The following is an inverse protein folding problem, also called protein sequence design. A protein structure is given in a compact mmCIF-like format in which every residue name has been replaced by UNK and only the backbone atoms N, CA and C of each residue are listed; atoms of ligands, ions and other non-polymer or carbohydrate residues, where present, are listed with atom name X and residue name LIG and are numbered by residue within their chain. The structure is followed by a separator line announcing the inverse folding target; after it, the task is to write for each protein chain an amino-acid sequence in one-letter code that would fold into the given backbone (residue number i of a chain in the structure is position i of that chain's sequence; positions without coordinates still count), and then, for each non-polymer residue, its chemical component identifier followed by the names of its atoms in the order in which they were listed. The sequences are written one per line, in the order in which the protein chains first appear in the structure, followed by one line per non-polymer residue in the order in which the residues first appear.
data_IF_598247179226
#
_entry.id   IF_598247179226
#
_cell.length_a   1.000
_cell.length_b   1.000
_cell.length_c   1.000
_cell.angle_alpha   90.00
_cell.angle_beta   90.00
_cell.angle_gamma   90.00
#
_symmetry.space_group_name_H-M   'P 1'
#
loop_
_entity.id
_entity.type
_entity.pdbx_description
1 polymer ?
2 non-polymer ?
3 water ?
#
# COMPACT_ATOMS: atom_id res chain seq x y z
N UNK A 1 16.34 -25.20 6.84
CA UNK A 1 17.40 -24.20 6.93
C UNK A 1 16.89 -22.82 6.54
N UNK A 2 16.07 -22.78 5.49
CA UNK A 2 15.52 -21.57 4.89
C UNK A 2 16.61 -20.62 4.38
N UNK A 3 17.87 -21.06 4.35
CA UNK A 3 18.94 -20.27 3.77
C UNK A 3 19.21 -20.63 2.32
N UNK A 5 16.70 -21.66 0.16
CA UNK A 5 15.60 -21.04 -0.57
C UNK A 5 15.75 -19.52 -0.58
N UNK A 6 16.33 -18.94 0.48
CA UNK A 6 16.59 -17.52 0.50
C UNK A 6 17.62 -17.13 -0.55
N UNK A 7 18.60 -18.00 -0.81
CA UNK A 7 19.58 -17.71 -1.85
C UNK A 7 18.95 -17.84 -3.24
N UNK A 8 18.12 -18.87 -3.43
CA UNK A 8 17.44 -19.03 -4.71
C UNK A 8 16.45 -17.90 -4.96
N UNK A 9 15.77 -17.43 -3.91
CA UNK A 9 14.83 -16.34 -4.06
C UNK A 9 15.54 -15.03 -4.40
N UNK A 10 16.74 -14.83 -3.83
CA UNK A 10 17.49 -13.61 -4.12
C UNK A 10 17.99 -13.60 -5.56
N UNK A 11 18.54 -14.73 -6.03
CA UNK A 11 19.07 -14.77 -7.39
C UNK A 11 17.97 -14.54 -8.41
N UNK A 12 16.75 -15.03 -8.15
CA UNK A 12 15.65 -14.78 -9.06
C UNK A 12 15.25 -13.31 -9.06
N UNK A 13 15.39 -12.62 -7.92
CA UNK A 13 15.02 -11.22 -7.86
C UNK A 13 15.97 -10.35 -8.67
N UNK A 14 17.26 -10.71 -8.68
CA UNK A 14 18.20 -9.98 -9.52
C UNK A 14 17.88 -10.11 -11.00
N UNK A 15 17.17 -11.18 -11.39
CA UNK A 15 16.76 -11.32 -12.78
C UNK A 15 15.79 -10.25 -13.23
N UNK A 16 14.95 -9.76 -12.31
CA UNK A 16 14.02 -8.66 -12.59
C UNK A 16 14.41 -7.39 -11.84
N UNK A 17 15.71 -7.24 -11.56
CA UNK A 17 16.15 -6.07 -10.81
C UNK A 17 15.97 -4.77 -11.60
N UNK A 18 16.10 -4.82 -12.92
CA UNK A 18 15.95 -3.62 -13.73
C UNK A 18 14.49 -3.27 -13.97
N UNK A 19 13.60 -4.26 -14.00
CA UNK A 19 12.18 -4.02 -14.18
C UNK A 19 11.47 -3.64 -12.89
N UNK A 20 12.21 -3.35 -11.83
CA UNK A 20 11.59 -2.89 -10.58
C UNK A 20 11.31 -1.40 -10.60
N UNK A 21 12.06 -0.64 -11.39
CA UNK A 21 11.96 0.81 -11.37
C UNK A 21 10.74 1.28 -12.16
N UNK A 22 9.90 2.09 -11.52
CA UNK A 22 8.87 2.83 -12.22
C UNK A 22 9.40 4.23 -12.47
N UNK A 23 9.75 4.58 -13.71
CA UNK A 23 10.44 5.86 -13.94
C UNK A 23 9.54 7.06 -13.68
N UNK A 24 10.18 8.16 -13.28
CA UNK A 24 9.47 9.42 -13.06
C UNK A 24 8.88 9.99 -14.34
N UNK A 25 9.30 9.49 -15.51
CA UNK A 25 8.81 10.03 -16.77
C UNK A 25 7.30 9.86 -16.89
N UNK A 26 6.81 8.63 -16.69
CA UNK A 26 5.39 8.34 -16.62
C UNK A 26 5.06 8.00 -15.17
N UNK A 27 4.88 9.04 -14.37
CA UNK A 27 4.62 8.88 -12.94
C UNK A 27 4.09 10.19 -12.40
N UNK A 28 2.86 10.16 -11.89
CA UNK A 28 2.23 11.38 -11.39
C UNK A 28 2.83 11.78 -10.05
N UNK A 29 3.20 13.05 -9.92
CA UNK A 29 3.80 13.60 -8.71
C UNK A 29 3.08 14.90 -8.36
N UNK A 30 3.56 15.55 -7.29
CA UNK A 30 3.03 16.82 -6.84
C UNK A 30 4.18 17.80 -6.57
N UNK A 31 3.82 19.07 -6.41
CA UNK A 31 4.77 20.13 -6.11
C UNK A 31 4.60 20.52 -4.64
N UNK A 32 5.73 20.77 -3.97
CA UNK A 32 5.69 21.04 -2.53
C UNK A 32 5.15 22.41 -2.18
N UNK A 33 4.90 23.28 -3.16
CA UNK A 33 4.43 24.63 -2.89
C UNK A 33 3.01 24.89 -3.39
N UNK A 34 2.35 23.90 -3.97
CA UNK A 34 0.94 24.05 -4.29
C UNK A 34 0.10 23.93 -3.02
N UNK A 35 -1.08 24.53 -3.07
CA UNK A 35 -1.93 24.57 -1.88
C UNK A 35 -2.53 23.21 -1.58
N UNK A 36 -2.93 23.02 -0.33
CA UNK A 36 -3.38 21.70 0.14
C UNK A 36 -4.78 21.36 -0.36
N UNK A 37 -5.66 22.36 -0.46
CA UNK A 37 -7.01 22.10 -0.94
C UNK A 37 -6.99 21.60 -2.38
N UNK A 38 -6.06 22.11 -3.19
CA UNK A 38 -5.96 21.68 -4.58
C UNK A 38 -5.43 20.26 -4.68
N UNK A 39 -4.48 19.88 -3.82
CA UNK A 39 -3.96 18.52 -3.83
C UNK A 39 -5.00 17.52 -3.37
N UNK A 40 -5.91 17.94 -2.49
CA UNK A 40 -7.01 17.04 -2.09
C UNK A 40 -7.90 16.73 -3.29
N UNK A 41 -8.13 17.72 -4.14
CA UNK A 41 -8.91 17.49 -5.36
C UNK A 41 -8.18 16.54 -6.30
N UNK A 42 -6.86 16.67 -6.41
CA UNK A 42 -6.10 15.83 -7.32
C UNK A 42 -5.99 14.41 -6.80
N UNK A 43 -5.70 14.24 -5.51
CA UNK A 43 -5.58 12.90 -4.95
C UNK A 43 -6.92 12.18 -4.89
N UNK A 44 -8.02 12.92 -4.85
CA UNK A 44 -9.34 12.30 -4.83
C UNK A 44 -9.75 11.73 -6.18
N UNK A 45 -8.90 11.83 -7.20
CA UNK A 45 -9.19 11.27 -8.51
C UNK A 45 -8.05 10.46 -9.11
N UNK A 47 -5.16 7.39 -9.32
CA UNK A 47 -5.32 5.96 -9.11
C UNK A 47 -4.59 5.48 -7.86
N UNK A 48 -3.45 6.08 -7.54
CA UNK A 48 -2.62 5.63 -6.43
C UNK A 48 -2.87 6.49 -5.20
N UNK A 49 -2.77 5.85 -4.03
CA UNK A 49 -3.10 6.49 -2.76
C UNK A 49 -1.96 7.34 -2.20
N UNK A 50 -0.75 7.22 -2.73
CA UNK A 50 0.36 8.07 -2.34
C UNK A 50 1.15 8.46 -3.58
N UNK A 51 1.65 9.69 -3.58
CA UNK A 51 2.41 10.21 -4.73
C UNK A 51 3.67 10.90 -4.23
N UNK A 52 4.72 10.87 -5.04
CA UNK A 52 5.94 11.61 -4.69
C UNK A 52 5.70 13.11 -4.71
N UNK A 53 6.52 13.82 -3.94
CA UNK A 53 6.47 15.28 -3.85
C UNK A 53 7.81 15.82 -4.33
N UNK A 54 7.78 16.59 -5.42
CA UNK A 54 8.97 17.19 -5.98
C UNK A 54 8.82 18.70 -6.00
N UNK A 55 9.70 19.39 -6.73
CA UNK A 55 9.72 20.85 -6.81
C UNK A 55 9.87 21.28 -8.26
N UNK A 56 9.98 22.58 -8.47
CA UNK A 56 10.38 23.09 -9.78
C UNK A 56 11.80 22.67 -10.10
N UNK A 57 12.70 22.77 -9.12
CA UNK A 57 14.07 22.28 -9.26
C UNK A 57 14.17 20.76 -9.17
N UNK A 58 13.03 20.08 -8.99
CA UNK A 58 12.92 18.62 -9.00
C UNK A 58 13.58 17.95 -7.80
N UNK A 59 13.88 18.70 -6.74
CA UNK A 59 14.38 18.08 -5.53
C UNK A 59 13.28 17.24 -4.88
N UNK A 60 13.62 16.01 -4.53
CA UNK A 60 12.67 15.14 -3.85
C UNK A 60 12.45 15.63 -2.42
N UNK A 61 11.20 15.96 -2.10
CA UNK A 61 10.83 16.40 -0.76
C UNK A 61 10.34 15.24 0.09
N UNK A 62 9.43 14.43 -0.45
CA UNK A 62 8.89 13.30 0.29
C UNK A 62 7.71 12.69 -0.44
N UNK A 63 6.85 12.05 0.34
CA UNK A 63 5.60 11.50 -0.16
C UNK A 63 4.43 12.12 0.59
N UNK A 64 3.25 12.01 0.01
CA UNK A 64 2.04 12.55 0.63
C UNK A 64 0.84 11.79 0.08
N UNK A 65 -0.19 11.67 0.92
CA UNK A 65 -1.45 11.07 0.50
C UNK A 65 -2.60 11.77 1.17
N UNK A 66 -3.81 11.31 0.84
CA UNK A 66 -4.99 11.85 1.50
C UNK A 66 -4.93 11.65 3.01
N UNK A 67 -4.32 10.54 3.46
CA UNK A 67 -4.18 10.30 4.89
C UNK A 67 -3.41 11.43 5.55
N UNK A 68 -2.30 11.85 4.94
CA UNK A 68 -1.50 12.93 5.51
C UNK A 68 -2.23 14.26 5.44
N UNK A 69 -2.93 14.51 4.34
CA UNK A 69 -3.63 15.79 4.17
C UNK A 69 -4.82 15.87 5.11
N UNK A 71 -5.39 14.20 7.78
CA UNK A 71 -4.93 14.24 9.17
C UNK A 71 -4.56 15.66 9.58
N UNK A 72 -3.84 16.37 8.72
CA UNK A 72 -3.51 17.76 9.01
C UNK A 72 -4.78 18.60 9.13
N UNK A 73 -5.74 18.39 8.24
CA UNK A 73 -6.97 19.19 8.28
C UNK A 73 -7.85 18.83 9.45
N UNK A 75 -6.78 17.04 12.54
CA UNK A 75 -6.09 17.28 13.80
C UNK A 75 -6.11 18.76 14.15
N UNK A 76 -5.94 19.62 13.14
CA UNK A 76 -5.91 21.06 13.36
C UNK A 76 -7.25 21.74 13.12
N UNK A 77 -8.25 20.99 12.66
CA UNK A 77 -9.62 21.50 12.49
C UNK A 77 -9.62 22.79 11.67
N UNK A 78 -9.14 22.69 10.43
CA UNK A 78 -8.97 23.83 9.55
C UNK A 78 -9.99 23.80 8.43
N UNK A 79 -10.52 24.97 8.09
CA UNK A 79 -11.52 25.11 7.06
C UNK A 79 -10.91 24.99 5.67
N UNK A 80 -11.77 24.95 4.66
CA UNK A 80 -11.30 24.83 3.28
C UNK A 80 -10.58 26.09 2.81
N UNK A 81 -10.92 27.25 3.38
CA UNK A 81 -10.25 28.49 3.00
C UNK A 81 -8.80 28.49 3.50
N UNK A 82 -8.55 27.92 4.68
CA UNK A 82 -7.19 27.85 5.19
C UNK A 82 -6.37 26.82 4.42
N UNK A 84 -6.66 26.11 1.19
CA UNK A 84 -6.26 26.74 -0.05
C UNK A 84 -5.14 27.76 0.14
N UNK A 85 -4.78 28.07 1.39
CA UNK A 85 -3.71 28.99 1.70
C UNK A 85 -2.54 28.30 2.39
N UNK A 86 -2.58 26.97 2.49
CA UNK A 86 -1.55 26.20 3.18
C UNK A 86 -0.73 25.43 2.15
N UNK A 87 0.59 25.50 2.26
CA UNK A 87 1.47 24.76 1.38
C UNK A 87 1.47 23.27 1.72
N UNK A 88 1.69 22.45 0.70
CA UNK A 88 1.68 21.01 0.86
C UNK A 88 2.81 20.54 1.77
N UNK A 89 3.94 21.25 1.75
CA UNK A 89 5.14 20.78 2.46
C UNK A 89 4.89 20.65 3.96
N UNK A 90 3.95 21.42 4.51
CA UNK A 90 3.70 21.36 5.94
C UNK A 90 3.03 20.06 6.39
N UNK A 92 3.69 17.10 4.12
CA UNK A 92 4.39 16.11 3.33
C UNK A 92 5.27 15.25 4.23
N UNK A 93 5.09 13.93 4.14
CA UNK A 93 5.90 12.99 4.90
C UNK A 93 7.30 12.98 4.33
N UNK A 94 8.20 13.74 4.94
CA UNK A 94 9.59 13.81 4.48
C UNK A 94 10.49 12.79 5.18
N UNK A 95 10.08 12.30 6.34
CA UNK A 95 10.85 11.30 7.09
C UNK A 95 10.57 9.90 6.54
N UNK A 96 10.92 9.72 5.26
CA UNK A 96 10.74 8.45 4.57
C UNK A 96 12.10 7.95 4.09
N UNK A 97 12.13 6.70 3.65
CA UNK A 97 13.33 6.08 3.14
C UNK A 97 13.52 6.41 1.66
N UNK A 98 14.70 6.09 1.15
CA UNK A 98 15.06 6.37 -0.24
C UNK A 98 16.32 5.59 -0.60
N UNK A 99 16.44 5.20 -1.86
CA UNK A 99 17.60 4.43 -2.33
C UNK A 99 18.21 5.11 -3.54
N UNK A 100 19.50 4.86 -3.75
CA UNK A 100 20.23 5.38 -4.89
C UNK A 100 19.78 4.65 -6.16
N UNK A 101 20.12 5.18 -7.34
CA UNK A 101 19.79 4.45 -8.58
C UNK A 101 20.49 3.10 -8.68
N UNK A 102 21.61 2.92 -7.97
CA UNK A 102 22.30 1.64 -7.92
C UNK A 102 21.85 0.87 -6.68
N UNK A 103 20.54 0.67 -6.58
CA UNK A 103 19.95 0.04 -5.41
C UNK A 103 20.22 -1.45 -5.40
N UNK A 104 20.26 -2.02 -4.19
CA UNK A 104 20.43 -3.45 -3.99
C UNK A 104 19.11 -4.05 -3.51
N UNK A 105 18.93 -5.34 -3.79
CA UNK A 105 17.66 -6.00 -3.49
C UNK A 105 17.40 -6.06 -2.00
N UNK A 106 18.46 -6.11 -1.17
CA UNK A 106 18.26 -6.17 0.27
C UNK A 106 17.68 -4.87 0.81
N UNK A 107 18.14 -3.74 0.28
CA UNK A 107 17.55 -2.46 0.67
C UNK A 107 16.10 -2.36 0.26
N UNK A 108 15.77 -2.86 -0.94
CA UNK A 108 14.43 -2.71 -1.48
C UNK A 108 13.41 -3.44 -0.60
N UNK A 109 13.60 -4.75 -0.42
CA UNK A 109 12.65 -5.54 0.34
C UNK A 109 12.58 -5.10 1.80
N UNK A 110 13.68 -4.59 2.35
CA UNK A 110 13.67 -4.15 3.74
C UNK A 110 12.89 -2.85 3.89
N UNK A 111 13.21 -1.85 3.06
CA UNK A 111 12.54 -0.57 3.16
C UNK A 111 11.09 -0.60 2.67
N UNK A 112 10.74 -1.58 1.83
CA UNK A 112 9.37 -1.71 1.37
C UNK A 112 8.44 -2.26 2.44
N UNK A 113 8.96 -2.59 3.62
CA UNK A 113 8.08 -3.03 4.69
C UNK A 113 7.32 -1.84 5.30
N UNK A 114 7.94 -0.67 5.34
CA UNK A 114 7.33 0.48 6.00
C UNK A 114 6.51 1.36 5.06
N UNK A 115 6.98 1.56 3.83
CA UNK A 115 6.28 2.39 2.86
C UNK A 115 5.83 1.56 1.67
N UNK A 116 4.75 1.99 1.03
CA UNK A 116 4.14 1.22 -0.05
C UNK A 116 4.94 1.27 -1.34
N UNK A 117 5.74 2.32 -1.54
CA UNK A 117 6.65 2.38 -2.68
C UNK A 117 7.94 3.06 -2.24
N UNK A 118 9.00 2.79 -2.99
CA UNK A 118 10.34 3.21 -2.62
C UNK A 118 10.84 4.29 -3.58
N UNK A 119 11.02 5.53 -3.13
CA UNK A 119 11.48 6.58 -4.05
C UNK A 119 12.90 6.36 -4.51
N UNK A 120 13.14 6.63 -5.79
CA UNK A 120 14.46 6.46 -6.41
C UNK A 120 14.93 7.84 -6.84
N UNK A 121 15.85 8.42 -6.08
CA UNK A 121 16.44 9.72 -6.40
C UNK A 121 17.86 9.49 -6.91
N UNK A 122 18.55 10.56 -7.27
CA UNK A 122 19.91 10.49 -7.75
C UNK A 122 20.90 10.86 -6.64
N UNK A 123 22.19 10.75 -6.94
CA UNK A 123 23.23 11.19 -6.02
C UNK A 123 23.25 12.71 -5.86
N UNK A 124 22.56 13.45 -6.73
CA UNK A 124 22.45 14.89 -6.62
C UNK A 124 21.20 15.32 -5.86
N UNK A 125 20.08 14.64 -6.10
CA UNK A 125 18.85 14.94 -5.40
C UNK A 125 17.63 14.99 -6.30
N UNK A 126 17.80 14.60 -7.56
CA UNK A 126 16.74 14.65 -8.55
C UNK A 126 15.91 13.37 -8.46
N UNK A 127 14.61 13.51 -8.26
CA UNK A 127 13.71 12.36 -8.24
C UNK A 127 13.64 11.75 -9.64
N UNK A 128 13.90 10.44 -9.72
CA UNK A 128 13.97 9.75 -11.00
C UNK A 128 12.99 8.60 -11.15
N UNK A 129 12.38 8.13 -10.06
CA UNK A 129 11.41 7.06 -10.16
C UNK A 129 11.10 6.48 -8.80
N UNK A 130 10.30 5.41 -8.81
CA UNK A 130 9.91 4.70 -7.60
C UNK A 130 9.95 3.20 -7.85
N UNK A 131 10.06 2.45 -6.76
CA UNK A 131 9.95 0.98 -6.77
C UNK A 131 8.78 0.62 -5.89
N UNK A 132 7.73 0.06 -6.49
CA UNK A 132 6.49 -0.19 -5.78
C UNK A 132 6.46 -1.59 -5.18
N UNK A 133 5.69 -1.76 -4.11
CA UNK A 133 5.43 -3.09 -3.57
C UNK A 133 4.78 -3.99 -4.61
N UNK A 134 3.98 -3.41 -5.51
CA UNK A 134 3.33 -4.19 -6.55
C UNK A 134 4.35 -4.82 -7.49
N UNK A 135 5.44 -4.11 -7.78
CA UNK A 135 6.46 -4.63 -8.68
C UNK A 135 7.18 -5.83 -8.06
N UNK A 136 7.50 -5.74 -6.77
CA UNK A 136 8.17 -6.86 -6.10
C UNK A 136 7.23 -8.06 -6.02
N UNK A 137 5.95 -7.82 -5.73
CA UNK A 137 5.00 -8.92 -5.63
C UNK A 137 4.73 -9.57 -6.98
N UNK A 138 4.94 -8.84 -8.08
CA UNK A 138 4.86 -9.47 -9.39
C UNK A 138 5.98 -10.48 -9.59
N UNK A 139 7.18 -10.17 -9.09
CA UNK A 139 8.29 -11.12 -9.17
C UNK A 139 8.06 -12.31 -8.26
N UNK A 140 7.55 -12.07 -7.05
CA UNK A 140 7.23 -13.16 -6.13
C UNK A 140 6.17 -14.06 -6.72
N UNK A 141 5.21 -13.49 -7.44
CA UNK A 141 4.17 -14.30 -8.06
C UNK A 141 4.71 -15.07 -9.27
N UNK A 142 5.71 -14.51 -9.96
CA UNK A 142 6.32 -15.18 -11.10
C UNK A 142 7.20 -16.36 -10.68
N UNK A 143 7.59 -16.42 -9.41
CA UNK A 143 8.42 -17.52 -8.94
C UNK A 143 7.61 -18.80 -8.75
N UNK A 144 6.31 -18.68 -8.46
CA UNK A 144 5.46 -19.84 -8.29
C UNK A 144 5.00 -20.45 -9.61
N UNK A 145 5.28 -19.80 -10.74
CA UNK A 145 4.92 -20.29 -12.08
C UNK A 145 6.19 -20.34 -12.91
N UNK A 146 6.98 -21.39 -12.71
CA UNK A 146 8.24 -21.54 -13.42
C UNK A 146 8.61 -23.01 -13.54
N UNK B 2 14.52 -24.94 -11.75
CA UNK B 2 13.75 -26.14 -11.49
C UNK B 2 12.37 -25.78 -10.92
N UNK B 3 11.34 -26.49 -11.39
CA UNK B 3 9.98 -26.30 -10.87
C UNK B 3 9.82 -26.80 -9.44
N UNK B 5 11.62 -25.56 -7.09
CA UNK B 5 11.88 -24.36 -6.30
C UNK B 5 10.56 -23.70 -5.91
N UNK B 6 9.59 -23.67 -6.82
CA UNK B 6 8.28 -23.10 -6.50
C UNK B 6 7.61 -23.86 -5.37
N UNK B 7 7.82 -25.17 -5.28
CA UNK B 7 7.35 -25.92 -4.12
C UNK B 7 8.09 -25.50 -2.85
N UNK B 8 9.40 -25.30 -2.95
CA UNK B 8 10.18 -24.89 -1.79
C UNK B 8 9.74 -23.53 -1.28
N UNK B 9 9.52 -22.58 -2.19
CA UNK B 9 9.12 -21.24 -1.79
C UNK B 9 7.71 -21.23 -1.22
N UNK B 10 6.81 -21.99 -1.82
CA UNK B 10 5.44 -22.05 -1.30
C UNK B 10 5.39 -22.73 0.06
N UNK B 11 6.20 -23.77 0.25
CA UNK B 11 6.30 -24.41 1.57
C UNK B 11 6.72 -23.41 2.63
N UNK B 12 7.66 -22.53 2.29
CA UNK B 12 8.11 -21.50 3.24
C UNK B 12 6.97 -20.54 3.56
N UNK B 13 6.32 -20.00 2.52
CA UNK B 13 5.22 -19.07 2.75
C UNK B 13 4.07 -19.72 3.50
N UNK B 14 3.82 -21.01 3.24
CA UNK B 14 2.80 -21.72 4.00
C UNK B 14 3.12 -21.75 5.49
N UNK B 15 4.40 -21.67 5.84
CA UNK B 15 4.83 -21.54 7.22
C UNK B 15 4.78 -20.13 7.76
N UNK B 16 4.24 -19.18 7.00
CA UNK B 16 4.15 -17.79 7.44
C UNK B 16 2.70 -17.33 7.58
N UNK B 17 1.77 -18.27 7.76
CA UNK B 17 0.35 -17.93 7.83
C UNK B 17 0.07 -16.91 8.92
N UNK B 18 0.75 -17.03 10.07
CA UNK B 18 0.54 -16.13 11.19
C UNK B 18 1.21 -14.77 11.01
N UNK B 19 1.68 -14.47 9.80
CA UNK B 19 2.28 -13.17 9.50
C UNK B 19 1.49 -12.39 8.46
N UNK B 20 1.23 -12.98 7.29
CA UNK B 20 0.48 -12.26 6.26
C UNK B 20 -1.02 -12.29 6.50
N UNK B 21 -1.52 -13.25 7.29
CA UNK B 21 -2.95 -13.35 7.58
C UNK B 21 -3.19 -12.75 8.97
N UNK B 22 -3.82 -11.59 9.01
CA UNK B 22 -4.17 -10.94 10.26
C UNK B 22 -5.64 -11.17 10.55
N UNK B 23 -6.01 -11.73 11.71
CA UNK B 23 -7.42 -12.01 11.97
C UNK B 23 -8.21 -10.73 12.24
N UNK B 24 -9.52 -10.82 12.05
CA UNK B 24 -10.38 -9.67 12.28
C UNK B 24 -10.33 -9.21 13.74
N UNK B 25 -9.98 -10.11 14.65
CA UNK B 25 -9.87 -9.76 16.06
C UNK B 25 -8.78 -8.71 16.32
N UNK B 26 -7.78 -8.62 15.44
CA UNK B 26 -6.69 -7.67 15.58
C UNK B 26 -6.76 -6.55 14.56
N UNK B 27 -7.96 -6.21 14.11
CA UNK B 27 -8.16 -5.19 13.10
C UNK B 27 -9.18 -4.17 13.58
N UNK B 28 -9.06 -2.94 13.09
CA UNK B 28 -10.08 -1.92 13.26
C UNK B 28 -11.00 -1.94 12.05
N UNK B 29 -12.28 -2.22 12.28
CA UNK B 29 -13.28 -2.24 11.22
C UNK B 29 -14.28 -1.13 11.48
N UNK B 30 -15.11 -0.86 10.48
CA UNK B 30 -16.13 0.18 10.55
C UNK B 30 -17.49 -0.40 10.20
N UNK B 31 -18.51 -0.01 10.96
CA UNK B 31 -19.88 -0.37 10.61
C UNK B 31 -20.32 0.45 9.40
N UNK B 32 -21.15 -0.18 8.55
CA UNK B 32 -21.61 0.50 7.34
C UNK B 32 -22.50 1.69 7.64
N UNK B 33 -23.01 1.80 8.86
CA UNK B 33 -23.89 2.90 9.25
C UNK B 33 -23.12 4.07 9.87
N UNK B 34 -21.81 3.97 10.01
CA UNK B 34 -21.01 5.08 10.50
C UNK B 34 -21.10 6.25 9.51
N UNK B 35 -21.28 7.46 10.04
CA UNK B 35 -21.44 8.61 9.17
C UNK B 35 -20.10 8.97 8.51
N UNK B 36 -20.17 9.40 7.26
CA UNK B 36 -18.97 9.62 6.46
C UNK B 36 -18.12 10.76 6.98
N UNK B 37 -18.69 11.65 7.80
CA UNK B 37 -17.91 12.78 8.30
C UNK B 37 -16.91 12.34 9.37
N UNK B 38 -17.39 11.59 10.37
CA UNK B 38 -16.48 11.13 11.43
C UNK B 38 -15.57 10.01 10.94
N UNK B 39 -15.99 9.26 9.92
CA UNK B 39 -15.12 8.24 9.35
C UNK B 39 -13.89 8.87 8.69
N UNK B 40 -14.02 10.08 8.16
CA UNK B 40 -12.85 10.77 7.62
C UNK B 40 -11.86 11.10 8.72
N UNK B 41 -12.35 11.62 9.86
CA UNK B 41 -11.50 11.79 11.02
C UNK B 41 -10.92 10.46 11.49
N UNK B 42 -11.76 9.42 11.50
CA UNK B 42 -11.30 8.11 11.96
C UNK B 42 -10.23 7.55 11.03
N UNK B 43 -10.43 7.68 9.72
CA UNK B 43 -9.46 7.12 8.77
C UNK B 43 -8.16 7.90 8.77
N UNK B 44 -8.22 9.23 8.98
CA UNK B 44 -7.01 10.04 8.95
C UNK B 44 -6.08 9.71 10.11
N UNK B 45 -6.62 9.20 11.21
CA UNK B 45 -5.81 8.84 12.37
C UNK B 45 -5.26 7.42 12.29
N UNK B 47 -3.38 4.03 10.52
CA UNK B 47 -2.18 3.84 9.72
C UNK B 47 -2.44 3.09 8.43
N UNK B 48 -3.56 2.38 8.33
CA UNK B 48 -3.90 1.63 7.13
C UNK B 48 -4.65 2.52 6.15
N UNK B 49 -4.39 2.31 4.85
CA UNK B 49 -5.05 3.11 3.83
C UNK B 49 -6.49 2.66 3.59
N UNK B 50 -6.76 1.35 3.73
CA UNK B 50 -8.10 0.81 3.56
C UNK B 50 -8.47 0.00 4.79
N UNK B 51 -9.72 0.15 5.23
CA UNK B 51 -10.24 -0.65 6.34
C UNK B 51 -11.49 -1.38 5.86
N UNK B 52 -11.74 -2.60 6.34
CA UNK B 52 -12.94 -3.32 5.93
C UNK B 52 -14.19 -2.72 6.56
N UNK B 53 -15.33 -2.94 5.91
CA UNK B 53 -16.62 -2.47 6.37
C UNK B 53 -17.51 -3.67 6.60
N UNK B 54 -18.11 -3.74 7.79
CA UNK B 54 -18.99 -4.85 8.17
C UNK B 54 -20.29 -4.26 8.70
N UNK B 55 -21.29 -5.14 8.80
CA UNK B 55 -22.59 -4.76 9.35
C UNK B 55 -22.53 -4.89 10.88
N UNK B 56 -23.68 -4.74 11.54
CA UNK B 56 -23.74 -4.97 12.98
C UNK B 56 -23.61 -6.44 13.32
N UNK B 57 -23.82 -7.34 12.34
CA UNK B 57 -23.64 -8.78 12.53
C UNK B 57 -22.39 -9.28 11.79
N UNK B 58 -21.38 -8.42 11.67
CA UNK B 58 -20.06 -8.72 11.11
C UNK B 58 -20.11 -9.18 9.64
N UNK B 59 -21.23 -8.96 8.95
CA UNK B 59 -21.30 -9.32 7.54
C UNK B 59 -20.40 -8.39 6.73
N UNK B 60 -19.44 -8.97 6.01
CA UNK B 60 -18.48 -8.17 5.25
C UNK B 60 -19.19 -7.43 4.13
N UNK B 61 -19.11 -6.10 4.16
CA UNK B 61 -19.69 -5.26 3.11
C UNK B 61 -18.64 -4.93 2.05
N UNK B 62 -17.49 -4.45 2.48
CA UNK B 62 -16.44 -4.08 1.57
C UNK B 62 -15.33 -3.35 2.30
N UNK B 63 -14.46 -2.73 1.52
CA UNK B 63 -13.38 -1.91 2.04
C UNK B 63 -13.62 -0.46 1.69
N UNK B 64 -13.07 0.44 2.52
CA UNK B 64 -13.25 1.88 2.30
C UNK B 64 -11.93 2.58 2.61
N UNK B 65 -11.69 3.67 1.88
CA UNK B 65 -10.55 4.53 2.13
C UNK B 65 -10.97 5.99 2.04
N UNK B 66 -10.00 6.87 2.28
CA UNK B 66 -10.27 8.30 2.21
C UNK B 66 -10.59 8.74 0.79
N UNK B 67 -9.96 8.10 -0.22
CA UNK B 67 -10.29 8.43 -1.60
C UNK B 67 -11.75 8.13 -1.91
N UNK B 68 -12.27 7.03 -1.36
CA UNK B 68 -13.67 6.69 -1.58
C UNK B 68 -14.59 7.76 -0.99
N UNK B 69 -14.28 8.22 0.23
CA UNK B 69 -15.08 9.27 0.84
C UNK B 69 -14.89 10.59 0.11
N UNK B 71 -13.80 11.25 -3.07
CA UNK B 71 -14.37 11.26 -4.42
C UNK B 71 -15.89 11.23 -4.39
N UNK B 72 -16.48 10.63 -3.36
CA UNK B 72 -17.93 10.63 -3.24
C UNK B 72 -18.46 12.03 -2.97
N UNK B 73 -17.77 12.79 -2.13
CA UNK B 73 -18.20 14.16 -1.85
C UNK B 73 -18.08 15.04 -3.09
N UNK B 75 -18.02 13.99 -6.40
CA UNK B 75 -18.99 13.55 -7.40
C UNK B 75 -20.39 14.04 -7.06
N UNK B 76 -20.73 14.15 -5.78
CA UNK B 76 -22.10 14.44 -5.36
C UNK B 76 -22.27 15.82 -4.73
N UNK B 77 -21.24 16.66 -4.69
CA UNK B 77 -21.37 18.06 -4.27
C UNK B 77 -21.95 18.18 -2.87
N UNK B 78 -21.72 17.17 -2.02
CA UNK B 78 -22.32 17.15 -0.70
C UNK B 78 -21.59 18.11 0.24
N UNK B 79 -22.36 18.75 1.11
CA UNK B 79 -21.82 19.64 2.13
C UNK B 79 -21.37 18.82 3.34
N UNK B 80 -20.81 19.50 4.34
CA UNK B 80 -20.32 18.79 5.52
C UNK B 80 -21.47 18.24 6.35
N UNK B 81 -22.57 18.99 6.47
CA UNK B 81 -23.68 18.52 7.30
C UNK B 81 -24.38 17.33 6.68
N UNK B 82 -24.44 17.26 5.35
CA UNK B 82 -25.08 16.14 4.68
C UNK B 82 -24.37 14.83 4.98
N UNK B 84 -22.80 14.18 7.86
CA UNK B 84 -23.10 13.77 9.23
C UNK B 84 -24.27 12.81 9.29
N UNK B 85 -25.04 12.71 8.19
CA UNK B 85 -26.18 11.81 8.11
C UNK B 85 -26.01 10.75 7.05
N UNK B 86 -24.91 10.75 6.31
CA UNK B 86 -24.68 9.80 5.22
C UNK B 86 -23.88 8.61 5.72
N UNK B 87 -24.41 7.41 5.52
CA UNK B 87 -23.70 6.20 5.87
C UNK B 87 -22.56 5.95 4.88
N UNK B 88 -21.48 5.34 5.38
CA UNK B 88 -20.32 5.05 4.54
C UNK B 88 -20.58 3.91 3.56
N UNK B 89 -21.65 3.14 3.76
CA UNK B 89 -21.97 2.05 2.84
C UNK B 89 -22.27 2.59 1.44
N UNK B 90 -22.76 3.83 1.35
CA UNK B 90 -23.05 4.42 0.05
C UNK B 90 -21.79 4.73 -0.74
N UNK B 92 -18.80 2.73 0.16
CA UNK B 92 -17.95 1.58 0.41
C UNK B 92 -17.74 0.80 -0.89
N UNK B 93 -16.49 0.42 -1.15
CA UNK B 93 -16.17 -0.33 -2.37
C UNK B 93 -16.55 -1.78 -2.15
N UNK B 94 -17.71 -2.17 -2.71
CA UNK B 94 -18.17 -3.54 -2.65
C UNK B 94 -17.63 -4.39 -3.79
N UNK B 95 -17.03 -3.76 -4.81
CA UNK B 95 -16.47 -4.49 -5.95
C UNK B 95 -15.00 -4.79 -5.70
N UNK B 96 -14.77 -5.67 -4.72
CA UNK B 96 -13.43 -6.10 -4.34
C UNK B 96 -13.38 -7.62 -4.40
N UNK B 97 -12.18 -8.15 -4.66
CA UNK B 97 -11.97 -9.59 -4.67
C UNK B 97 -11.57 -10.06 -3.28
N UNK B 98 -12.24 -11.11 -2.79
CA UNK B 98 -11.95 -11.67 -1.49
C UNK B 98 -11.58 -13.14 -1.64
N UNK B 99 -11.20 -13.79 -0.54
CA UNK B 99 -10.86 -15.21 -0.54
C UNK B 99 -11.51 -15.86 0.67
N UNK B 100 -11.86 -17.14 0.50
CA UNK B 100 -12.33 -17.93 1.61
C UNK B 100 -11.16 -18.32 2.51
N UNK B 101 -11.42 -18.75 3.74
CA UNK B 101 -10.34 -19.27 4.58
C UNK B 101 -9.61 -20.46 3.98
N UNK B 102 -10.18 -21.09 2.96
CA UNK B 102 -9.53 -22.19 2.25
C UNK B 102 -8.81 -21.68 1.00
N UNK B 103 -7.90 -20.73 1.23
CA UNK B 103 -7.15 -20.10 0.16
C UNK B 103 -5.83 -20.82 -0.08
N UNK B 104 -5.38 -20.79 -1.32
CA UNK B 104 -4.06 -21.29 -1.68
C UNK B 104 -3.10 -20.11 -1.84
N UNK B 105 -1.81 -20.39 -1.62
CA UNK B 105 -0.81 -19.34 -1.72
C UNK B 105 -0.74 -18.80 -3.15
N UNK B 106 -0.92 -19.68 -4.14
CA UNK B 106 -0.82 -19.26 -5.53
C UNK B 106 -1.94 -18.29 -5.90
N UNK B 107 -3.12 -18.42 -5.31
CA UNK B 107 -4.23 -17.53 -5.61
C UNK B 107 -4.25 -16.28 -4.73
N UNK B 108 -3.57 -16.31 -3.59
CA UNK B 108 -3.43 -15.10 -2.78
C UNK B 108 -2.53 -14.09 -3.48
N UNK B 109 -1.35 -14.55 -3.92
CA UNK B 109 -0.49 -13.69 -4.73
C UNK B 109 -1.17 -13.31 -6.04
N UNK B 110 -1.98 -14.20 -6.60
CA UNK B 110 -2.72 -13.88 -7.82
C UNK B 110 -3.69 -12.73 -7.58
N UNK B 111 -4.34 -12.71 -6.41
CA UNK B 111 -5.27 -11.63 -6.09
C UNK B 111 -4.55 -10.37 -5.64
N UNK B 112 -3.37 -10.51 -5.05
CA UNK B 112 -2.61 -9.37 -4.55
C UNK B 112 -1.76 -8.70 -5.63
N UNK B 113 -1.94 -9.07 -6.88
CA UNK B 113 -1.32 -8.32 -7.98
C UNK B 113 -2.29 -7.33 -8.60
N UNK B 114 -3.61 -7.57 -8.48
CA UNK B 114 -4.60 -6.61 -8.94
C UNK B 114 -4.97 -5.60 -7.87
N UNK B 115 -4.81 -5.95 -6.60
CA UNK B 115 -5.09 -5.07 -5.48
C UNK B 115 -4.06 -5.30 -4.40
N UNK B 116 -4.06 -4.42 -3.40
CA UNK B 116 -3.14 -4.51 -2.27
C UNK B 116 -3.83 -4.91 -0.97
N UNK B 117 -5.13 -5.20 -1.02
CA UNK B 117 -5.91 -5.48 0.18
C UNK B 117 -6.82 -6.66 -0.12
N UNK B 118 -6.61 -7.77 0.59
CA UNK B 118 -7.33 -9.02 0.32
C UNK B 118 -8.05 -9.49 1.57
N UNK B 119 -9.35 -9.26 1.69
CA UNK B 119 -10.08 -9.73 2.86
C UNK B 119 -10.33 -11.24 2.80
N UNK B 120 -10.63 -11.80 3.97
CA UNK B 120 -10.94 -13.21 4.10
C UNK B 120 -12.37 -13.32 4.61
N UNK B 121 -13.26 -13.83 3.76
CA UNK B 121 -14.67 -13.99 4.08
C UNK B 121 -15.03 -15.45 3.91
N UNK B 122 -15.69 -16.01 4.93
CA UNK B 122 -16.12 -17.39 4.87
C UNK B 122 -17.32 -17.53 3.93
N UNK B 123 -17.79 -18.78 3.75
CA UNK B 123 -18.91 -19.03 2.87
C UNK B 123 -20.20 -18.38 3.35
N UNK B 124 -20.30 -18.13 4.66
CA UNK B 124 -21.51 -17.49 5.19
C UNK B 124 -21.55 -16.01 4.82
N UNK B 125 -20.45 -15.30 5.03
CA UNK B 125 -20.38 -13.89 4.71
C UNK B 125 -19.79 -13.05 5.81
N UNK B 126 -19.25 -13.70 6.83
CA UNK B 126 -18.65 -13.03 7.98
C UNK B 126 -17.20 -12.69 7.67
N UNK B 127 -16.78 -11.49 8.05
CA UNK B 127 -15.41 -11.05 7.84
C UNK B 127 -14.50 -11.65 8.90
N UNK B 128 -13.40 -12.28 8.46
CA UNK B 128 -12.50 -12.98 9.36
C UNK B 128 -11.09 -12.40 9.40
N UNK B 129 -10.60 -11.82 8.31
CA UNK B 129 -9.26 -11.27 8.32
C UNK B 129 -8.89 -10.73 6.95
N UNK B 130 -7.66 -10.21 6.87
CA UNK B 130 -7.15 -9.60 5.64
C UNK B 130 -5.72 -10.06 5.39
N UNK B 131 -5.32 -10.00 4.13
CA UNK B 131 -3.95 -10.23 3.69
C UNK B 131 -3.55 -9.08 2.80
N UNK B 132 -2.44 -8.41 3.12
CA UNK B 132 -1.99 -7.25 2.38
C UNK B 132 -0.63 -7.52 1.75
N UNK B 133 -0.30 -6.70 0.75
CA UNK B 133 1.04 -6.77 0.17
C UNK B 133 2.10 -6.47 1.23
N UNK B 134 1.82 -5.52 2.11
CA UNK B 134 2.73 -5.23 3.21
C UNK B 134 2.94 -6.45 4.09
N UNK B 135 1.86 -7.20 4.36
CA UNK B 135 1.97 -8.35 5.25
C UNK B 135 2.73 -9.49 4.59
N UNK B 136 2.58 -9.67 3.29
CA UNK B 136 3.32 -10.71 2.58
C UNK B 136 4.80 -10.35 2.50
N UNK B 137 5.10 -9.07 2.29
CA UNK B 137 6.50 -8.64 2.30
C UNK B 137 7.14 -8.90 3.65
N UNK B 138 6.38 -8.79 4.74
CA UNK B 138 6.90 -9.17 6.04
C UNK B 138 7.24 -10.66 6.09
N UNK B 139 6.45 -11.48 5.39
CA UNK B 139 6.70 -12.92 5.39
C UNK B 139 7.99 -13.26 4.66
N UNK B 140 8.18 -12.68 3.46
CA UNK B 140 9.41 -12.94 2.72
C UNK B 140 10.61 -12.22 3.31
N UNK B 141 10.39 -11.23 4.18
CA UNK B 141 11.50 -10.61 4.88
C UNK B 141 12.09 -11.52 5.95
N UNK B 142 11.45 -12.64 6.26
CA UNK B 142 12.07 -13.66 7.10
C UNK B 142 13.26 -14.31 6.42
N UNK B 143 13.36 -14.19 5.09
CA UNK B 143 14.53 -14.65 4.34
C UNK B 143 15.61 -13.59 4.21
N UNK B 144 15.35 -12.36 4.68
CA UNK B 144 16.26 -11.26 4.43
C UNK B 144 17.57 -11.41 5.21
N UNK B 145 17.52 -12.04 6.39
CA UNK B 145 18.75 -12.20 7.15
C UNK B 145 19.71 -13.16 6.47
N UNK B 146 19.20 -14.09 5.67
CA UNK B 146 20.02 -15.00 4.87
C UNK B 146 20.35 -14.43 3.50
N UNK B 147 20.15 -13.13 3.30
CA UNK B 147 20.55 -12.47 2.07
C UNK B 147 22.00 -12.02 2.16
N UNK B 148 22.73 -12.16 1.07
CA UNK B 148 24.11 -11.73 0.98
C UNK B 148 24.22 -10.46 0.15
N UNK B 149 25.42 -9.88 0.16
CA UNK B 149 25.67 -8.63 -0.56
C UNK B 149 25.49 -8.83 -2.07
N UNK B 150 25.43 -7.70 -2.78
CA UNK B 150 25.26 -7.76 -4.23
C UNK B 150 26.52 -8.28 -4.92
N UNK B 151 27.68 -7.73 -4.57
CA UNK B 151 28.93 -8.15 -5.19
C UNK B 151 29.41 -9.52 -4.73
N UNK B 152 28.60 -10.28 -3.99
CA UNK B 152 28.95 -11.63 -3.58
C UNK B 152 28.32 -12.70 -4.48
N UNK B 153 27.59 -12.30 -5.52
CA UNK B 153 26.99 -13.21 -6.48
C UNK B 153 27.25 -12.66 -7.88
N UNK B 154 27.69 -13.54 -8.80
CA UNK B 154 27.93 -13.15 -10.18
C UNK B 154 27.60 -14.28 -11.14
#
# INVERSE_FOLDING_TARGET
SNAXIAKEFETFLLGQEETFLTPAKNLAVLIDTHNADHATLLLSQXTYTRVPVVTDEKQFVGTIGLRDIXAYQXEHDLSQEIXADTDIVHXTKTDVAVVSPDFTITEVLHKLVDESFLPVVDAEGIFQGIITRKSILKAVNALLHDFSKEYEIRCQ
SNAXIAKEFETFLLGQEETFLTPAKNLAVLIDTHNADHATLLLSQXTYTRVPVVTDEKQFVGTIGLRDIXAYQXEHDLSQEIXADTDIVHXTKTDVAVVSPDFTITEVLHKLVDESFLPVVDAEGIFQGIITRKSILKAVNALLHDFSKEYEIRCQ
#
